data_IF_297637928599
#
_entry.id   IF_297637928599
#
_cell.length_a   1.000
_cell.length_b   1.000
_cell.length_c   1.000
_cell.angle_alpha   90.00
_cell.angle_beta   90.00
_cell.angle_gamma   90.00
#
_symmetry.space_group_name_H-M   'P 1'
#
loop_
_entity.id
_entity.type
_entity.pdbx_description
1 polymer ?
#
# COMPACT_ATOMS: atom_id res chain seq x y z
N UNK A 1 22.48 24.72 -6.98
CA UNK A 1 23.69 23.62 -7.49
C UNK A 1 23.34 22.73 -8.77
N UNK A 2 23.25 22.53 -9.54
CA UNK A 2 22.35 21.46 -10.91
C UNK A 2 23.37 20.56 -10.40
N UNK A 3 23.01 19.27 -9.94
CA UNK A 3 23.63 18.18 -9.90
C UNK A 3 23.97 17.63 -11.74
N UNK A 4 24.90 17.87 -12.21
CA UNK A 4 25.69 17.63 -13.43
C UNK A 4 25.44 16.34 -14.03
N UNK A 5 24.15 15.85 -14.05
CA UNK A 5 23.69 14.26 -14.06
C UNK A 5 24.15 13.40 -15.47
N UNK A 6 25.58 12.35 -14.98
CA UNK A 6 25.46 11.60 -16.36
C UNK A 6 24.29 11.42 -17.19
N UNK A 7 24.70 11.75 -18.27
CA UNK A 7 23.40 11.55 -19.62
C UNK A 7 23.50 9.96 -20.02
N UNK A 8 24.14 9.07 -19.46
CA UNK A 8 24.50 7.83 -19.56
C UNK A 8 23.18 6.92 -18.93
N UNK A 9 22.58 7.56 -17.97
CA UNK A 9 21.77 6.45 -16.77
C UNK A 9 20.20 7.57 -17.39
N UNK A 10 19.22 6.64 -17.36
CA UNK A 10 18.05 6.75 -17.09
C UNK A 10 17.44 7.58 -15.88
N UNK A 11 16.46 7.93 -15.46
CA UNK A 11 16.26 8.81 -14.53
C UNK A 11 14.50 7.83 -13.81
N UNK A 12 15.18 7.36 -12.15
CA UNK A 12 14.69 7.06 -11.49
C UNK A 12 13.31 7.88 -10.88
N UNK A 13 12.17 7.23 -10.64
CA UNK A 13 10.96 7.86 -9.97
C UNK A 13 10.31 7.25 -8.92
N UNK A 14 10.51 7.42 -7.68
CA UNK A 14 10.00 6.77 -6.30
C UNK A 14 9.76 7.25 -6.34
N UNK A 15 7.70 6.29 -6.56
CA UNK A 15 7.03 6.74 -6.49
C UNK A 15 5.37 5.35 -5.48
N UNK A 16 4.71 6.80 -5.12
CA UNK A 16 3.46 6.11 -4.01
C UNK A 16 2.35 5.82 -4.95
N UNK A 17 1.90 4.69 -4.80
CA UNK A 17 1.30 3.90 -5.47
C UNK A 17 -0.53 3.97 -4.65
N UNK A 18 -0.21 4.81 -3.66
CA UNK A 18 -1.41 4.86 -2.78
C UNK A 18 -1.64 3.40 -1.94
N UNK A 19 -2.86 3.48 -1.39
CA UNK A 19 -3.14 2.39 -0.45
C UNK A 19 -3.89 1.16 -1.21
N UNK A 20 -4.23 1.08 -2.68
CA UNK A 20 -4.76 0.54 -3.28
C UNK A 20 -5.78 0.46 -4.17
N UNK A 21 -6.65 1.80 -3.95
CA UNK A 21 -7.90 1.85 -5.35
C UNK A 21 -6.98 3.03 -6.12
N UNK A 22 -6.87 2.15 -7.18
CA UNK A 22 -6.52 3.73 -8.60
C UNK A 22 -6.66 4.82 -8.00
N UNK A 23 -8.16 5.03 -7.83
CA UNK A 23 -8.21 6.58 -8.01
C UNK A 23 -7.43 7.62 -7.17
N UNK A 24 -7.14 6.84 -5.91
CA UNK A 24 -5.92 7.58 -5.26
C UNK A 24 -4.90 7.28 -5.82
N UNK A 25 -3.91 7.45 -6.72
CA UNK A 25 -3.43 7.92 -7.27
C UNK A 25 -2.62 9.48 -7.70
N UNK A 26 -1.82 9.86 -7.25
CA UNK A 26 -1.55 11.32 -7.47
C UNK A 26 -1.38 11.37 -9.14
N UNK A 27 -1.58 12.07 -9.82
CA UNK A 27 -1.99 13.09 -11.40
C UNK A 27 -0.44 12.82 -11.89
N UNK A 28 0.51 12.84 -11.00
CA UNK A 28 1.74 12.78 -11.50
C UNK A 28 2.44 11.31 -11.34
N UNK A 29 1.84 10.74 -10.11
CA UNK A 29 2.25 8.94 -10.12
C UNK A 29 1.74 8.54 -11.43
N UNK A 30 0.17 8.71 -11.66
CA UNK A 30 0.10 8.19 -13.27
C UNK A 30 0.26 8.12 -14.25
N UNK A 31 0.48 9.58 -14.69
CA UNK A 31 1.48 9.84 -15.46
C UNK A 31 2.73 9.49 -15.61
N UNK A 32 3.41 9.52 -14.80
CA UNK A 32 4.83 8.50 -15.08
C UNK A 32 5.05 7.03 -14.98
N UNK A 33 3.64 6.34 -14.36
CA UNK A 33 3.59 4.99 -14.94
C UNK A 33 3.33 5.01 -16.10
N UNK A 34 2.61 5.47 -16.85
CA UNK A 34 1.88 5.83 -17.99
C UNK A 34 3.05 5.68 -19.04
N UNK A 35 4.60 6.81 -18.80
CA UNK A 35 5.28 7.11 -19.46
C UNK A 35 6.29 5.79 -19.37
N UNK A 36 6.43 5.20 -17.96
CA UNK A 36 7.76 4.17 -17.58
C UNK A 36 8.07 3.52 -18.65
N UNK A 37 9.62 3.25 -19.06
CA UNK A 37 9.97 1.68 -19.77
C UNK A 37 9.59 0.46 -19.21
N UNK A 38 10.16 0.87 -17.77
CA UNK A 38 9.94 -0.61 -16.85
C UNK A 38 9.33 0.40 -15.14
N UNK A 39 9.08 -1.18 -14.90
CA UNK A 39 8.43 -0.57 -13.58
C UNK A 39 8.61 -1.80 -12.29
N UNK A 40 9.64 -1.34 -11.41
CA UNK A 40 10.11 -2.00 -10.09
C UNK A 40 8.81 -1.93 -9.35
N UNK A 41 8.15 -2.95 -8.60
CA UNK A 41 7.23 -2.87 -7.79
C UNK A 41 6.60 -3.58 -6.82
N UNK A 42 6.52 -3.16 -5.33
CA UNK A 42 6.31 -3.73 -4.50
C UNK A 42 5.42 -5.02 -4.43
N UNK A 43 4.94 -6.23 -3.12
CA UNK A 43 3.51 -6.83 -3.62
C UNK A 43 2.63 -6.26 -3.41
N UNK A 44 2.73 -5.14 -2.31
CA UNK A 44 1.06 -4.19 -2.32
C UNK A 44 0.84 -3.52 -3.27
N UNK A 45 1.44 -3.67 -4.39
CA UNK A 45 0.99 -2.80 -5.13
C UNK A 45 -0.48 -3.40 -5.64
N UNK A 46 -1.44 -3.11 -6.18
CA UNK A 46 -2.65 -3.31 -6.90
C UNK A 46 -2.12 -3.69 -8.05
N UNK A 47 -2.70 -5.20 -8.86
CA UNK A 47 -2.17 -5.39 -10.40
C UNK A 47 -2.98 -4.23 -11.17
N UNK A 48 -4.19 -3.87 -11.08
CA UNK A 48 -4.69 -2.95 -12.01
C UNK A 48 -3.88 -1.95 -11.95
N UNK A 49 -3.04 -0.79 -11.66
CA UNK A 49 -2.53 -0.07 -11.44
C UNK A 49 -1.11 0.00 -12.36
N UNK A 50 -0.80 -1.55 -12.17
CA UNK A 50 0.23 -2.04 -13.30
C UNK A 50 0.14 -1.49 -14.94
N UNK A 51 -1.21 -1.72 -14.85
CA UNK A 51 -2.12 -2.01 -16.28
C UNK A 51 -2.03 -0.67 -17.12
N UNK A 52 -1.83 0.73 -15.92
CA UNK A 52 -1.71 2.35 -16.89
C UNK A 52 -0.78 1.74 -17.48
N UNK A 53 0.36 1.27 -17.46
CA UNK A 53 1.59 1.46 -18.55
C UNK A 53 1.35 1.06 -19.80
N UNK A 54 2.60 1.28 -20.91
CA UNK A 54 2.50 0.87 -22.09
C UNK A 54 2.85 -0.68 -22.05
N UNK A 55 1.98 -1.23 -23.10
CA UNK A 55 1.52 -2.59 -23.71
C UNK A 55 3.61 -3.15 -23.81
N UNK A 56 4.42 -2.44 -23.85
CA UNK A 56 5.51 -2.43 -24.13
C UNK A 56 6.63 -2.37 -22.66
N UNK A 57 6.49 -1.97 -21.50
CA UNK A 57 6.75 -1.61 -20.45
C UNK A 57 6.67 -3.12 -19.61
N UNK A 58 8.74 -2.89 -19.73
CA UNK A 58 8.64 -4.75 -18.59
C UNK A 58 8.56 -3.79 -17.22
N UNK A 59 7.21 -5.09 -16.29
CA UNK A 59 7.24 -5.10 -15.22
C UNK A 59 8.13 -6.14 -14.07
N UNK A 60 9.02 -5.55 -13.30
CA UNK A 60 9.58 -6.59 -12.40
C UNK A 60 8.96 -6.62 -11.23
N UNK A 61 9.01 -7.41 -10.41
CA UNK A 61 8.21 -7.86 -8.90
C UNK A 61 9.55 -7.64 -8.47
N UNK A 62 9.72 -6.82 -7.33
CA UNK A 62 10.69 -6.63 -6.11
C UNK A 62 10.14 -6.97 -4.61
N UNK A 63 9.01 -7.63 -4.91
CA UNK A 63 8.49 -7.75 -3.44
C UNK A 63 8.59 -9.18 -2.81
N UNK A 64 8.96 -9.19 -1.75
CA UNK A 64 9.21 -10.46 -1.00
C UNK A 64 8.57 -11.69 -1.46
N UNK A 65 8.89 -12.54 -1.94
CA UNK A 65 7.64 -14.01 -1.92
C UNK A 65 8.06 -14.56 -0.41
N UNK A 66 6.88 -15.07 -0.24
CA UNK A 66 6.65 -15.81 1.05
C UNK A 66 7.50 -17.12 0.50
N UNK A 67 8.16 -17.59 1.74
CA UNK A 67 8.65 -19.20 1.52
C UNK A 67 9.90 -19.31 0.55
N UNK A 68 10.61 -18.02 0.33
CA UNK A 68 11.68 -17.53 -0.75
C UNK A 68 12.86 -17.15 -0.01
N UNK A 69 14.22 -17.05 -0.77
CA UNK A 69 14.89 -16.07 0.15
C UNK A 69 14.93 -14.81 0.00
N UNK A 70 14.52 -14.50 1.15
CA UNK A 70 14.51 -13.08 1.58
C UNK A 70 15.51 -12.26 0.03
N UNK A 71 14.31 -11.52 -0.29
CA UNK A 71 15.13 -10.58 -1.34
C UNK A 71 15.36 -9.38 -0.34
N UNK A 72 17.05 -9.13 -0.07
CA UNK A 72 17.34 -8.60 0.49
C UNK A 72 17.31 -6.74 -0.14
N UNK A 73 17.05 -5.75 1.12
CA UNK A 73 17.04 -4.55 0.13
C UNK A 73 18.49 -4.17 -1.03
N UNK A 74 19.38 -4.64 -0.20
CA UNK A 74 20.84 -4.62 -1.44
C UNK A 74 20.22 -5.39 -2.78
N UNK A 75 19.52 -6.56 -2.79
CA UNK A 75 18.91 -6.86 -4.30
C UNK A 75 18.56 -5.74 -4.93
N UNK A 76 17.20 -5.28 -4.43
CA UNK A 76 16.38 -4.25 -4.75
C UNK A 76 17.10 -3.12 -5.86
N UNK A 77 18.18 -2.31 -4.47
CA UNK A 77 18.92 -1.37 -4.84
C UNK A 77 19.70 -1.76 -6.41
N UNK A 78 20.35 -2.77 -6.05
CA UNK A 78 21.15 -3.12 -7.67
C UNK A 78 19.88 -4.04 -8.57
N UNK A 79 19.26 -4.23 -8.56
CA UNK A 79 17.94 -4.04 -9.67
C UNK A 79 17.47 -2.74 -10.21
N UNK A 80 17.36 -1.65 -8.92
CA UNK A 80 17.30 -0.30 -9.40
C UNK A 80 17.95 0.48 -10.37
N UNK A 81 19.47 0.38 -9.91
CA UNK A 81 20.68 0.66 -10.84
C UNK A 81 20.78 -0.12 -12.02
N UNK A 82 20.39 -1.24 -11.76
CA UNK A 82 20.80 -1.87 -13.04
C UNK A 82 19.54 -1.31 -14.45
N UNK A 83 18.25 -1.04 -13.82
CA UNK A 83 17.39 -0.82 -14.56
C UNK A 83 17.34 0.58 -15.18
N UNK A 84 18.09 1.28 -14.11
CA UNK A 84 18.68 2.85 -14.55
C UNK A 84 19.92 2.63 -15.98
N UNK A 85 20.30 1.99 -15.87
CA UNK A 85 21.69 1.24 -16.95
C UNK A 85 20.85 1.30 -18.46
N UNK A 86 19.85 0.38 -18.47
CA UNK A 86 19.04 -0.12 -19.29
C UNK A 86 18.09 1.06 -19.98
N UNK A 87 16.72 1.82 -19.00
CA UNK A 87 16.10 2.48 -19.12
C UNK A 87 15.80 3.61 -19.15
N UNK A 88 15.42 4.21 -19.87
CA UNK A 88 15.09 5.98 -19.91
C UNK A 88 14.35 6.39 -18.88
N UNK A 89 13.02 5.79 -18.53
CA UNK A 89 11.77 6.01 -17.83
C UNK A 89 12.39 4.61 -16.69
N UNK A 90 12.68 4.86 -15.23
CA UNK A 90 12.89 3.96 -14.30
C UNK A 90 11.39 3.74 -13.51
N UNK A 91 10.51 3.51 -13.15
CA UNK A 91 9.45 3.48 -12.34
C UNK A 91 10.02 2.28 -10.93
N UNK A 92 10.00 3.12 -9.37
CA UNK A 92 9.80 2.26 -8.69
C UNK A 92 8.85 2.63 -7.95
N UNK A 93 7.78 1.85 -8.07
CA UNK A 93 6.51 1.57 -7.56
C UNK A 93 6.23 0.77 -5.74
N UNK A 94 5.61 1.60 -4.77
CA UNK A 94 6.18 1.42 -3.75
C UNK A 94 4.50 1.51 -2.90
N UNK A 95 3.87 0.47 -2.41
CA UNK A 95 2.56 0.91 -1.80
C UNK A 95 2.50 1.90 -0.75
N UNK A 96 1.84 2.91 -0.88
CA UNK A 96 1.27 3.97 -0.09
C UNK A 96 2.33 4.98 -0.46
N UNK A 97 2.64 5.78 0.59
CA UNK A 97 3.75 6.85 0.05
C UNK A 97 5.09 5.92 0.50
N UNK A 98 6.20 6.57 -0.27
CA UNK A 98 7.44 6.18 -0.15
C UNK A 98 8.39 6.90 0.90
N UNK A 99 8.13 8.01 1.26
CA UNK A 99 8.23 8.71 2.53
C UNK A 99 8.02 8.16 4.60
N UNK A 100 6.64 7.05 3.93
CA UNK A 100 6.18 6.53 5.26
C UNK A 100 6.72 5.03 5.36
N UNK A 101 7.62 4.54 5.93
CA UNK A 101 8.57 3.52 5.80
C UNK A 101 8.64 2.67 5.13
N UNK A 102 8.48 3.23 3.95
CA UNK A 102 8.81 2.66 2.80
C UNK A 102 10.45 2.80 2.36
N UNK A 103 11.58 2.59 3.34
CA UNK A 103 12.68 2.42 3.25
C UNK A 103 13.31 3.17 1.82
N UNK A 104 12.85 4.52 1.47
CA UNK A 104 13.25 5.33 0.49
C UNK A 104 14.61 5.62 0.61
N UNK A 105 14.80 6.45 1.72
CA UNK A 105 16.21 6.81 1.81
C UNK A 105 17.60 5.61 1.50
N UNK A 106 17.17 4.54 1.70
CA UNK A 106 17.98 3.45 1.26
C UNK A 106 18.21 3.27 -0.12
N UNK A 107 16.95 3.76 -0.78
CA UNK A 107 17.23 3.57 -2.51
C UNK A 107 17.69 4.73 -2.72
N UNK A 108 17.68 5.86 -2.03
CA UNK A 108 18.44 7.27 -2.67
C UNK A 108 19.72 7.27 -2.20
N UNK A 109 20.24 6.77 -1.38
CA UNK A 109 21.78 6.29 -1.18
C UNK A 109 22.49 5.93 -2.61
N UNK A 110 22.08 4.66 -2.65
CA UNK A 110 22.55 4.15 -3.84
C UNK A 110 22.36 4.63 -4.96
N UNK A 111 21.19 5.62 -5.30
CA UNK A 111 21.19 6.18 -6.71
C UNK A 111 21.74 7.17 -6.54
N UNK A 112 22.81 7.95 -5.42
CA UNK A 112 23.20 9.17 -5.29
C UNK A 112 24.86 8.38 -5.44
N UNK A 113 25.14 7.55 -4.96
CA UNK A 113 26.72 6.76 -4.93
C UNK A 113 26.50 6.59 -6.95
N UNK A 114 25.38 5.73 -7.25
CA UNK A 114 26.10 5.54 -8.94
C UNK A 114 25.49 6.88 -9.67
N UNK A 115 25.83 8.21 -8.80
CA UNK A 115 25.17 9.68 -9.89
C UNK A 115 23.82 9.08 -10.70
N UNK A 116 22.43 8.60 -9.99
CA UNK A 116 21.61 8.73 -10.88
C UNK A 116 20.69 9.79 -10.58
N UNK A 117 19.74 10.05 -11.62
CA UNK A 117 19.10 11.12 -11.33
C UNK A 117 17.65 10.51 -11.07
N UNK A 118 17.45 11.30 -9.72
CA UNK A 118 15.90 10.34 -9.00
C UNK A 118 14.92 11.88 -9.03
N UNK A 119 13.83 11.38 -8.75
CA UNK A 119 12.50 12.20 -8.28
C UNK A 119 11.57 11.45 -6.64
N UNK A 120 11.23 11.91 -6.64
CA UNK A 120 10.40 11.26 -5.03
C UNK A 120 8.83 11.57 -5.37
N UNK A 121 7.53 10.79 -6.07
CA UNK A 121 6.32 11.03 -6.12
C UNK A 121 5.61 10.67 -4.80
N UNK A 122 5.23 11.62 -4.02
CA UNK A 122 4.45 11.15 -2.82
C UNK A 122 3.35 10.74 -3.60
N UNK A 123 2.98 9.88 -2.75
CA UNK A 123 1.22 9.00 -2.86
C UNK A 123 0.37 9.16 -1.25
N UNK A 124 -0.91 9.18 -1.60
CA UNK A 124 -1.39 8.27 0.00
C UNK A 124 -1.16 7.54 0.49
N UNK A 125 -0.77 7.75 1.90
CA UNK A 125 -0.73 7.21 2.82
C UNK A 125 -1.67 6.04 3.41
N UNK A 126 -1.72 4.59 3.87
CA UNK A 126 -2.58 3.67 4.07
C UNK A 126 -3.25 4.34 5.37
N UNK A 127 -2.33 4.87 6.48
CA UNK A 127 -2.97 6.11 7.83
C UNK A 127 -4.27 6.68 7.18
N UNK A 128 -4.22 7.61 6.46
CA UNK A 128 -5.59 8.95 5.91
C UNK A 128 -6.31 7.95 5.09
N UNK A 129 -6.08 6.75 4.41
CA UNK A 129 -7.08 6.22 3.89
C UNK A 129 -7.87 5.45 4.76
N UNK A 130 -6.95 4.87 5.30
CA UNK A 130 -8.02 3.85 6.76
C UNK A 130 -8.64 4.60 7.41
N UNK A 131 -8.85 5.97 7.91
CA UNK A 131 -9.35 6.53 8.48
C UNK A 131 -10.36 7.46 8.00
N UNK A 132 -9.99 7.74 6.46
CA UNK A 132 -11.46 7.91 5.29
C UNK A 132 -12.51 6.87 5.27
N UNK A 133 -11.75 5.80 5.60
CA UNK A 133 -12.57 4.28 5.59
C UNK A 133 -13.70 4.51 6.88
N UNK A 134 -13.54 4.85 7.92
CA UNK A 134 -13.80 5.03 8.73
C UNK A 134 -14.57 6.42 8.67
N UNK A 135 -14.63 7.08 8.64
CA UNK A 135 -15.20 8.91 7.97
C UNK A 135 -14.62 9.73 8.93
N UNK A 136 -13.76 9.37 9.71
CA UNK A 136 -12.67 9.94 10.46
C UNK A 136 -11.45 10.87 10.31
N UNK A 137 -10.70 12.08 11.03
CA UNK A 137 -9.54 12.40 10.18
C UNK A 137 -8.46 11.44 11.59
N UNK A 138 -7.65 11.95 11.27
CA UNK A 138 -6.45 11.37 11.67
C UNK A 138 -5.96 12.58 13.33
N UNK A 139 -6.34 13.49 13.08
CA UNK A 139 -6.31 14.91 13.97
C UNK A 139 -8.10 15.06 14.06
N UNK A 140 -8.53 15.85 15.45
CA UNK A 140 -9.66 16.35 15.31
C UNK A 140 -9.39 17.36 16.78
N UNK A 141 -10.04 18.87 16.23
CA UNK A 141 -10.09 19.77 16.95
C UNK A 141 -10.49 19.48 19.15
N UNK A 142 -9.87 19.67 19.54
CA UNK A 142 -9.70 19.27 20.82
C UNK A 142 -10.68 18.11 21.56
N UNK A 143 -9.89 17.05 20.48
CA UNK A 143 -9.76 15.68 20.96
C UNK A 143 -8.88 15.00 20.56
N UNK A 144 -7.80 15.42 19.42
CA UNK A 144 -6.83 14.57 18.83
C UNK A 144 -6.17 15.40 18.17
N UNK A 145 -5.52 16.46 18.82
CA UNK A 145 -4.61 17.34 18.38
C UNK A 145 -3.78 17.28 17.30
N UNK A 146 -2.73 15.64 17.57
CA UNK A 146 -1.49 15.20 17.36
C UNK A 146 -1.74 14.23 16.94
N UNK A 147 -0.67 13.58 15.61
CA UNK A 147 -0.89 12.19 15.22
C UNK A 147 0.78 11.70 15.17
N UNK A 148 0.77 10.47 15.62
CA UNK A 148 2.14 9.63 15.48
C UNK A 148 2.14 8.60 14.43
N UNK A 149 3.07 8.99 14.07
CA UNK A 149 2.90 7.35 12.88
C UNK A 149 4.00 6.64 13.76
N UNK A 150 4.03 5.20 13.76
CA UNK A 150 4.76 4.43 14.39
C UNK A 150 4.77 3.24 13.44
N UNK A 151 5.55 2.47 13.47
CA UNK A 151 6.16 1.01 12.83
C UNK A 151 5.97 -0.05 14.20
N UNK A 152 5.48 -1.14 14.00
CA UNK A 152 5.30 -2.07 14.80
C UNK A 152 5.99 -3.26 14.12
N UNK A 153 6.61 -2.73 13.42
CA UNK A 153 8.12 -3.80 12.86
C UNK A 153 9.65 -3.26 13.83
N UNK A 154 9.86 -3.65 14.75
CA UNK A 154 11.47 -3.47 15.04
C UNK A 154 12.63 -4.45 14.88
N UNK A 155 13.44 -3.77 14.12
CA UNK A 155 14.83 -4.13 14.28
C UNK A 155 15.44 -4.95 15.18
N UNK A 156 15.69 -6.48 15.39
CA UNK A 156 16.57 -7.23 16.34
C UNK A 156 16.76 -6.94 17.80
N UNK A 157 15.89 -7.20 18.68
CA UNK A 157 16.14 -7.18 19.94
C UNK A 157 16.51 -5.53 20.46
N UNK A 158 16.61 -4.67 19.89
CA UNK A 158 16.62 -3.11 20.23
C UNK A 158 15.11 -2.76 20.79
N UNK A 159 14.91 -2.69 22.16
CA UNK A 159 13.77 -2.63 22.57
C UNK A 159 13.88 -0.46 22.65
N UNK A 160 13.57 -0.40 21.02
CA UNK A 160 13.22 0.51 20.77
C UNK A 160 11.11 1.06 21.04
N UNK A 161 11.42 1.40 21.89
CA UNK A 161 10.13 2.12 22.60
C UNK A 161 9.40 2.83 21.88
N UNK A 162 8.18 2.27 21.38
CA UNK A 162 7.27 3.03 20.86
C UNK A 162 6.96 4.31 21.28
N UNK A 163 6.56 5.77 20.02
CA UNK A 163 6.30 6.60 21.34
C UNK A 163 4.84 6.72 21.76
N UNK A 164 4.51 6.16 22.86
CA UNK A 164 2.82 6.02 22.99
C UNK A 164 2.47 7.72 23.95
N UNK A 165 3.94 8.50 24.37
CA UNK A 165 3.39 9.65 25.18
C UNK A 165 2.30 10.77 24.37
N UNK A 166 2.39 10.35 22.71
CA UNK A 166 1.35 10.82 21.86
C UNK A 166 -0.07 10.90 22.64
N UNK A 167 -0.22 9.70 22.03
CA UNK A 167 -1.12 8.69 22.60
C UNK A 167 -1.89 8.74 23.92
N UNK A 168 -1.49 9.24 25.29
CA UNK A 168 -1.84 9.36 26.22
C UNK A 168 -1.52 10.54 26.39
N UNK A 169 -1.18 11.42 25.52
CA UNK A 169 -1.46 12.49 25.83
C UNK A 169 -2.97 13.46 25.12
N UNK A 170 -3.75 12.69 24.58
CA UNK A 170 -4.82 12.39 23.69
C UNK A 170 -4.72 12.63 21.96
N UNK A 171 -3.63 12.29 21.92
CA UNK A 171 -3.40 12.20 20.45
C UNK A 171 -3.57 10.93 19.47
N UNK A 172 -3.57 10.33 18.17
CA UNK A 172 -4.00 9.30 17.51
C UNK A 172 -2.67 8.66 17.04
N UNK A 173 -2.37 7.64 17.32
CA UNK A 173 -1.32 6.56 16.97
C UNK A 173 -1.64 5.91 16.04
N UNK A 174 -1.04 5.88 15.00
CA UNK A 174 -1.27 5.08 13.79
C UNK A 174 -0.29 4.09 13.91
N UNK A 175 -0.40 3.09 13.43
CA UNK A 175 0.68 1.24 13.76
C UNK A 175 0.70 0.98 12.61
N UNK A 176 1.70 1.10 11.75
CA UNK A 176 2.13 0.46 10.93
C UNK A 176 2.81 -1.33 10.42
N UNK A 177 2.53 -1.83 10.21
CA UNK A 177 3.24 -3.19 10.29
C UNK A 177 2.97 -4.27 11.42
N UNK A 178 2.10 -3.67 12.18
CA UNK A 178 1.74 -4.05 13.61
C UNK A 178 0.60 -5.45 14.07
N UNK A 179 -0.39 -5.55 13.33
CA UNK A 179 -0.72 -6.77 13.62
C UNK A 179 0.06 -8.19 14.03
N UNK A 180 1.05 -8.29 13.16
CA UNK A 180 1.55 -9.66 14.04
C UNK A 180 2.48 -9.36 15.36
N UNK A 181 2.38 -8.65 15.85
CA UNK A 181 2.78 -8.20 17.06
C UNK A 181 1.88 -7.48 17.84
N UNK A 182 0.45 -7.38 17.59
CA UNK A 182 -0.50 -6.78 18.18
C UNK A 182 -0.70 -7.21 19.68
N UNK A 183 0.27 -8.26 20.22
CA UNK A 183 0.07 -8.79 21.61
C UNK A 183 1.41 -7.89 22.28
N UNK A 184 2.22 -7.82 21.64
CA UNK A 184 3.59 -6.77 22.32
C UNK A 184 3.15 -5.28 22.31
N UNK A 185 2.71 -5.01 21.19
CA UNK A 185 2.02 -3.50 20.93
C UNK A 185 1.13 -3.22 22.45
N UNK A 186 -0.03 -4.10 22.65
CA UNK A 186 -0.77 -3.52 23.57
C UNK A 186 0.01 -3.75 24.89
N UNK A 187 0.81 -4.81 24.72
CA UNK A 187 1.65 -5.01 26.47
C UNK A 187 2.44 -3.80 26.61
N UNK A 188 3.33 -3.19 25.21
CA UNK A 188 3.68 -1.75 25.46
C UNK A 188 2.88 -0.47 25.88
N UNK A 189 1.73 -0.53 25.49
CA UNK A 189 0.58 0.69 25.71
C UNK A 189 0.06 0.49 27.07
N UNK A 190 0.01 -0.57 27.80
CA UNK A 190 -0.25 -1.03 29.25
C UNK A 190 0.75 -0.59 29.85
N UNK A 191 2.40 -0.58 29.76
CA UNK A 191 3.31 0.10 30.43
C UNK A 191 3.21 1.25 31.16
N UNK A 192 2.19 2.13 29.58
CA UNK A 192 2.41 3.65 29.85
C UNK A 192 1.16 4.01 30.51
N UNK A 193 -0.27 3.48 30.01
CA UNK A 193 -1.13 3.87 30.64
C UNK A 193 -2.04 2.84 31.46
N UNK A 194 -2.97 3.20 32.00
CA UNK A 194 -4.31 2.00 32.68
C UNK A 194 -5.29 2.45 31.46
N UNK A 195 -5.11 2.97 30.90
CA UNK A 195 -6.31 3.70 29.94
C UNK A 195 -6.55 2.00 29.11
N UNK A 196 -7.51 2.05 28.69
CA UNK A 196 -8.17 0.90 27.58
C UNK A 196 -8.71 1.55 26.04
N UNK A 197 -8.17 1.76 25.39
CA UNK A 197 -8.31 2.48 24.74
C UNK A 197 -9.20 2.03 23.32
N UNK A 198 -9.82 2.46 22.38
CA UNK A 198 -10.31 2.59 21.44
C UNK A 198 -9.27 2.35 20.51
N UNK A 199 -9.49 1.05 19.78
CA UNK A 199 -8.57 0.47 18.39
C UNK A 199 -9.80 0.02 17.33
N UNK A 200 -9.06 0.83 16.18
CA UNK A 200 -9.65 0.37 14.40
C UNK A 200 -8.42 -0.18 13.65
N UNK A 201 -8.42 -1.84 13.17
CA UNK A 201 -7.64 -1.96 12.74
C UNK A 201 -8.29 -2.43 11.31
N UNK A 202 -7.85 -1.44 10.20
CA UNK A 202 -8.08 -1.70 8.82
C UNK A 202 -7.68 -2.26 8.14
N UNK A 203 -7.90 -3.53 7.61
CA UNK A 203 -6.91 -4.31 6.60
C UNK A 203 -7.24 -3.79 5.16
N UNK A 204 -6.51 -4.00 4.39
CA UNK A 204 -6.55 -4.06 2.73
C UNK A 204 -7.28 -2.60 2.58
N UNK A 205 -7.12 -1.46 3.19
CA UNK A 205 -7.58 0.13 3.20
C UNK A 205 -7.83 0.11 1.75
N UNK A 206 -9.20 0.99 1.06
CA UNK A 206 -9.65 0.73 -0.11
C UNK A 206 -9.11 0.08 -1.11
N UNK A 207 -9.20 -1.45 -0.74
CA UNK A 207 -9.03 -2.41 -1.82
C UNK A 207 -10.52 -3.15 -1.68
N UNK A 208 -10.72 -3.90 -2.68
CA UNK A 208 -12.46 -4.69 -2.42
C UNK A 208 -12.68 -5.37 -1.41
N UNK A 209 -11.47 -6.30 -0.77
CA UNK A 209 -11.12 -6.96 0.45
C UNK A 209 -10.89 -6.33 1.87
N UNK A 210 -11.34 -4.68 1.69
CA UNK A 210 -11.45 -3.96 3.14
C UNK A 210 -12.12 -4.70 4.19
N UNK A 211 -11.33 -4.39 5.11
CA UNK A 211 -11.83 -5.52 6.56
C UNK A 211 -11.53 -4.46 7.44
N UNK A 212 -12.71 -4.01 8.29
CA UNK A 212 -12.28 -2.90 9.62
C UNK A 212 -12.69 -4.01 10.72
N UNK A 213 -11.76 -4.07 11.75
CA UNK A 213 -12.72 -4.43 13.27
C UNK A 213 -11.86 -3.51 14.23
N UNK A 214 -12.93 -2.96 14.99
CA UNK A 214 -13.03 -2.16 15.77
C UNK A 214 -13.32 -2.71 17.52
N UNK A 215 -12.88 -2.61 18.21
CA UNK A 215 -12.82 -2.71 19.51
C UNK A 215 -12.06 -1.56 20.77
N UNK A 216 -12.10 -2.38 22.07
CA UNK A 216 -10.89 -1.72 22.68
C UNK A 216 -9.20 -2.84 22.90
N UNK A 217 -8.27 -2.03 23.41
CA UNK A 217 -7.12 -2.97 23.48
C UNK A 217 -7.38 -4.03 24.58
N UNK A 218 -8.43 -4.13 25.14
CA UNK A 218 -8.65 -5.65 26.09
C UNK A 218 -9.20 -6.83 24.58
N UNK A 219 -10.10 -6.15 24.16
CA UNK A 219 -10.95 -7.32 23.12
C UNK A 219 -10.59 -7.43 21.53
N UNK A 220 -9.77 -6.70 21.40
CA UNK A 220 -9.25 -6.79 19.78
C UNK A 220 -9.01 -8.04 19.41
N UNK A 221 -7.91 -8.32 20.13
CA UNK A 221 -7.40 -9.71 19.72
C UNK A 221 -8.66 -11.05 19.70
N UNK A 222 -9.45 -11.14 20.57
CA UNK A 222 -10.42 -11.98 20.70
C UNK A 222 -11.30 -11.74 19.39
N UNK A 223 -11.35 -10.46 18.89
CA UNK A 223 -12.52 -10.12 17.88
C UNK A 223 -11.51 -10.42 16.63
N UNK A 224 -10.14 -10.26 16.30
CA UNK A 224 -9.46 -10.81 15.18
C UNK A 224 -9.34 -12.62 15.10
N UNK A 225 -9.32 -13.22 16.45
CA UNK A 225 -9.66 -14.56 16.63
C UNK A 225 -10.59 -14.72 15.69
N UNK A 226 -11.86 -14.52 16.00
CA UNK A 226 -13.50 -14.89 15.72
C UNK A 226 -13.01 -14.72 13.12
N UNK A 227 -11.88 -14.19 13.12
CA UNK A 227 -12.21 -13.35 11.86
C UNK A 227 -10.98 -14.30 10.94
N UNK A 228 -11.41 -14.97 9.76
CA UNK A 228 -9.81 -16.06 8.86
C UNK A 228 -9.11 -14.85 8.01
N UNK A 229 -9.02 -13.79 8.88
CA UNK A 229 -7.93 -12.90 8.01
C UNK A 229 -6.19 -13.47 8.44
N UNK A 230 -5.79 -13.82 7.15
CA UNK A 230 -4.73 -14.51 7.61
C UNK A 230 -3.64 -14.09 6.44
N UNK A 231 -2.50 -13.09 7.56
CA UNK A 231 -1.59 -12.50 6.33
C UNK A 231 -2.31 -11.07 5.59
N UNK A 232 -2.91 -10.65 5.86
CA UNK A 232 -3.21 -8.98 4.95
C UNK A 232 -2.78 -8.09 5.50
N UNK A 233 -2.36 -7.27 4.88
CA UNK A 233 -1.76 -5.75 5.24
C UNK A 233 -2.57 -5.34 5.68
N UNK A 234 -2.51 -4.30 6.86
CA UNK A 234 -3.28 -3.95 8.05
C UNK A 234 -3.04 -2.45 8.45
N UNK A 235 -3.20 -1.84 9.58
CA UNK A 235 -3.24 -0.54 9.95
C UNK A 235 -3.88 -0.39 11.04
N UNK A 236 -3.41 -0.20 12.52
CA UNK A 236 -3.90 -0.21 13.78
C UNK A 236 -4.16 1.27 13.69
N UNK A 237 -4.94 1.90 14.01
CA UNK A 237 -4.85 3.37 14.90
C UNK A 237 -5.92 3.38 15.86
N UNK A 238 -5.09 4.22 16.94
CA UNK A 238 -6.03 4.26 18.40
C UNK A 238 -5.79 5.49 18.55
N UNK A 239 -6.70 5.64 19.81
CA UNK A 239 -7.27 7.27 20.12
C UNK A 239 -8.75 7.32 20.21
N UNK A 240 -8.72 8.28 20.87
CA UNK A 240 -10.19 8.76 21.64
C UNK A 240 -11.06 9.36 20.12
N UNK A 241 -10.40 9.45 18.94
CA UNK A 241 -11.00 9.83 17.78
C UNK A 241 -11.80 8.55 16.95
N UNK A 242 -11.42 7.10 17.24
CA UNK A 242 -12.43 5.89 17.37
C UNK A 242 -14.01 6.00 18.16
N UNK A 243 -14.00 6.96 18.87
CA UNK A 243 -15.14 6.58 19.59
C UNK A 243 -16.10 8.01 19.36
N UNK A 244 -15.76 8.78 17.94
CA UNK A 244 -16.99 9.44 17.09
C UNK A 244 -16.62 9.01 15.60
N UNK A 245 -16.59 7.47 15.53
CA UNK A 245 -16.85 6.57 14.47
C UNK A 245 -18.45 6.75 14.53
N UNK A 246 -19.08 6.65 13.16
CA UNK A 246 -20.64 6.07 13.40
C UNK A 246 -20.69 4.51 13.64
N UNK A 247 -21.52 3.80 14.14
CA UNK A 247 -21.66 2.96 15.24
C UNK A 247 -22.20 1.93 13.72
N UNK A 248 -22.64 2.24 12.94
CA UNK A 248 -23.06 2.10 11.96
C UNK A 248 -22.46 0.94 10.67
N UNK A 249 -20.81 1.68 10.72
CA UNK A 249 -19.97 1.23 10.22
C UNK A 249 -19.02 -0.10 10.41
N UNK A 250 -19.25 -0.23 12.23
CA UNK A 250 -18.83 -1.04 12.80
C UNK A 250 -18.98 -2.61 12.57
N UNK A 251 -20.08 -3.15 11.57
CA UNK A 251 -20.54 -4.08 11.01
C UNK A 251 -20.02 -4.39 9.50
N UNK A 252 -19.19 -3.33 8.76
CA UNK A 252 -19.23 -3.67 7.50
C UNK A 252 -17.45 -4.54 7.31
N UNK A 253 -16.82 -5.42 8.10
CA UNK A 253 -16.52 -6.30 7.05
C UNK A 253 -17.48 -6.79 6.14
N UNK A 254 -16.85 -6.34 4.62
CA UNK A 254 -17.12 -6.76 3.41
C UNK A 254 -16.97 -8.03 3.35
N UNK A 255 -17.42 -9.22 3.57
CA UNK A 255 -17.38 -10.65 3.55
C UNK A 255 -17.83 -10.59 2.25
N UNK A 256 -16.56 -10.86 1.75
CA UNK A 256 -16.45 -11.12 0.03
C UNK A 256 -17.06 -12.37 0.16
N UNK A 257 -18.61 -12.29 -0.28
CA UNK A 257 -19.22 -13.25 -0.87
C UNK A 257 -18.68 -13.76 -2.40
N UNK A 258 -17.99 -14.60 -2.58
CA UNK A 258 -17.39 -15.11 -3.71
C UNK A 258 -16.45 -14.26 -3.89
N UNK A 259 -15.25 -14.22 -4.20
CA UNK A 259 -14.80 -13.34 -4.92
C UNK A 259 -14.49 -12.85 -5.99
N UNK A 260 -15.24 -12.30 -6.96
CA UNK A 260 -15.50 -12.14 -8.31
C UNK A 260 -14.40 -11.38 -8.99
N UNK A 261 -13.69 -11.75 -9.67
CA UNK A 261 -12.77 -10.73 -10.53
C UNK A 261 -13.24 -10.33 -11.86
N UNK A 262 -13.85 -9.03 -11.92
CA UNK A 262 -14.10 -8.00 -13.21
C UNK A 262 -12.84 -8.29 -13.82
N UNK A 263 -13.10 -8.72 -15.27
CA UNK A 263 -11.90 -8.48 -16.44
C UNK A 263 -12.87 -7.87 -17.56
N UNK A 264 -13.04 -6.44 -17.90
CA UNK A 264 -13.14 -5.47 -18.24
C UNK A 264 -12.48 -5.44 -19.97
N UNK A 265 -12.78 -5.82 -20.73
CA UNK A 265 -12.47 -5.78 -22.45
C UNK A 265 -12.84 -4.55 -22.99
N UNK A 266 -12.16 -4.45 -24.36
CA UNK A 266 -12.38 -3.83 -25.38
C UNK A 266 -11.06 -2.61 -25.19
N UNK A 267 -10.89 -1.46 -25.50
CA UNK A 267 -10.22 -0.04 -25.83
C UNK A 267 -9.78 0.05 -24.53
N UNK A 268 -8.52 0.23 -24.17
CA UNK A 268 -7.68 0.18 -22.89
C UNK A 268 -8.04 1.55 -22.05
N UNK A 269 -8.48 2.98 -22.72
CA UNK A 269 -8.54 3.64 -22.23
C UNK A 269 -10.35 3.59 -21.37
N UNK A 270 -10.78 3.12 -22.21
CA UNK A 270 -12.85 2.68 -21.56
C UNK A 270 -12.41 1.90 -20.88
N UNK A 271 -11.94 0.88 -20.92
CA UNK A 271 -11.51 -0.34 -19.96
C UNK A 271 -10.76 0.40 -18.66
N UNK A 272 -10.40 0.82 -18.25
CA UNK A 272 -9.61 1.67 -17.52
C UNK A 272 -10.08 2.20 -16.59
N UNK A 273 -11.16 3.11 -17.53
CA UNK A 273 -12.35 4.30 -16.78
C UNK A 273 -13.53 3.46 -16.02
N UNK A 274 -13.89 2.29 -17.01
CA UNK A 274 -14.90 1.14 -16.20
C UNK A 274 -14.22 0.80 -15.22
N UNK A 275 -12.65 -0.18 -14.70
CA UNK A 275 -12.64 -0.50 -13.90
C UNK A 275 -11.88 0.31 -12.64
N UNK A 276 -11.93 1.79 -12.95
CA UNK A 276 -11.85 2.80 -11.93
C UNK A 276 -13.21 2.77 -11.51
N UNK A 277 -14.22 2.82 -12.45
CA UNK A 277 -15.64 3.15 -11.43
C UNK A 277 -15.99 1.81 -10.82
N UNK A 278 -15.44 0.33 -11.01
CA UNK A 278 -16.10 -0.27 -10.14
C UNK A 278 -15.23 -0.35 -9.16
N UNK A 279 -13.69 0.03 -9.21
CA UNK A 279 -13.05 0.50 -7.90
C UNK A 279 -13.45 0.98 -6.81
N UNK A 280 -14.17 2.42 -7.28
CA UNK A 280 -14.98 2.82 -6.28
C UNK A 280 -16.10 1.98 -5.45
N UNK A 281 -16.60 1.41 -6.16
CA UNK A 281 -17.22 0.32 -5.33
C UNK A 281 -16.69 -1.08 -4.80
N UNK A 282 -15.20 -0.73 -4.13
CA UNK A 282 -15.12 -2.19 -4.00
C UNK A 282 -14.62 -2.86 -4.92
N UNK A 283 -14.85 -3.32 -5.99
CA UNK A 283 -14.67 -4.82 -7.09
C UNK A 283 -13.53 -4.51 -7.25
N UNK A 284 -13.11 -5.90 -7.44
CA UNK A 284 -11.64 -6.22 -8.08
C UNK A 284 -11.50 -6.70 -9.20
N UNK A 285 -10.88 -5.78 -9.66
CA UNK A 285 -10.86 -5.49 -11.69
C UNK A 285 -9.55 -5.66 -12.52
N UNK A 286 -9.59 -6.42 -13.25
CA UNK A 286 -8.29 -6.13 -14.78
C UNK A 286 -8.97 -5.50 -15.69
N UNK A 287 -7.96 -5.08 -16.46
CA UNK A 287 -8.28 -5.01 -17.69
C UNK A 287 -7.91 -5.96 -18.94
N UNK A 288 -8.11 -6.11 -20.29
CA UNK A 288 -8.26 -6.89 -21.21
C UNK A 288 -8.37 -6.38 -22.29
N UNK A 289 -7.08 -5.73 -23.18
CA UNK A 289 -7.46 -5.38 -24.38
C UNK A 289 -6.12 -5.83 -25.86
N UNK A 290 -6.74 -6.03 -27.04
CA UNK A 290 -5.83 -6.59 -28.16
C UNK A 290 -5.05 -5.70 -28.31
N UNK A 291 -3.80 -5.79 -27.40
CA UNK A 291 -2.25 -5.57 -28.07
C UNK A 291 -1.44 -6.43 -27.04
N UNK A 292 -0.14 -6.79 -27.80
CA UNK A 292 0.84 -7.33 -27.64
C UNK A 292 1.77 -6.86 -26.52
N UNK A 293 1.43 -7.66 -25.02
CA UNK A 293 2.11 -7.03 -23.49
C UNK A 293 3.43 -7.80 -23.99
N UNK A 294 3.90 -6.90 -23.11
CA UNK A 294 5.78 -7.21 -22.55
C UNK A 294 5.35 -8.87 -21.68
N UNK A 295 6.40 -9.80 -21.82
CA UNK A 295 6.01 -10.84 -21.57
C UNK A 295 5.93 -10.99 -19.73
N UNK A 296 6.51 -10.41 -18.95
CA UNK A 296 6.34 -9.86 -17.31
C UNK A 296 4.88 -9.54 -17.00
N UNK A 297 4.26 -8.48 -18.35
CA UNK A 297 3.00 -8.31 -18.07
C UNK A 297 2.02 -9.02 -18.07
N UNK A 298 1.91 -9.91 -19.31
CA UNK A 298 1.00 -11.10 -20.08
C UNK A 298 1.23 -12.03 -18.41
N UNK A 299 2.34 -13.03 -18.10
CA UNK A 299 2.90 -13.63 -17.60
C UNK A 299 1.90 -13.24 -15.86
N UNK A 300 1.94 -11.98 -15.25
CA UNK A 300 1.39 -11.59 -14.13
C UNK A 300 -0.45 -11.42 -14.60
N UNK A 301 -0.69 -11.06 -15.47
CA UNK A 301 -2.40 -11.12 -15.79
C UNK A 301 -3.11 -12.09 -15.73
N UNK A 302 -2.24 -12.86 -16.66
CA UNK A 302 -3.03 -14.46 -16.94
C UNK A 302 -2.74 -15.25 -15.48
N UNK A 303 -1.49 -15.33 -15.10
CA UNK A 303 -1.56 -15.81 -13.42
C UNK A 303 -2.46 -15.28 -12.23
N UNK A 304 -3.05 -13.80 -12.48
CA UNK A 304 -4.11 -13.60 -11.67
C UNK A 304 -5.51 -14.30 -12.14
N UNK A 305 -5.54 -14.40 -13.75
CA UNK A 305 -6.67 -14.53 -13.81
C UNK A 305 -6.93 -16.05 -14.08
N UNK A 306 -5.80 -16.77 -14.05
CA UNK A 306 -6.22 -18.40 -13.58
C UNK A 306 -6.30 -18.76 -11.93
N UNK A 307 -5.90 -17.82 -11.59
CA UNK A 307 -6.24 -18.14 -9.99
C UNK A 307 -7.53 -17.99 -9.43
N UNK A 308 -8.49 -17.18 -10.33
CA UNK A 308 -9.80 -17.02 -9.60
C UNK A 308 -10.57 -17.83 -10.40
N UNK A 309 -11.36 -18.55 -9.87
CA UNK A 309 -12.58 -19.02 -9.75
C UNK A 309 -13.78 -18.76 -10.88
N UNK A 310 -14.05 -17.56 -10.03
CA UNK A 310 -15.19 -16.46 -10.38
C UNK A 310 -15.01 -16.01 -11.17
N UNK A 311 -15.24 -15.68 -12.32
CA UNK A 311 -14.60 -14.47 -13.58
C UNK A 311 -15.61 -13.81 -13.68
N UNK A 312 -16.11 -12.52 -13.91
CA UNK A 312 -17.60 -11.67 -14.58
C UNK A 312 -16.66 -11.16 -15.69
N UNK A 313 -16.64 -11.22 -17.22
CA UNK A 313 -16.48 -10.30 -18.61
C UNK A 313 -17.58 -9.44 -18.75
N UNK A 314 -16.80 -8.01 -18.52
CA UNK A 314 -17.94 -6.86 -19.29
C UNK A 314 -16.64 -6.05 -20.37
N UNK A 315 -17.41 -6.20 -21.88
CA UNK A 315 -17.07 -5.60 -22.92
C UNK A 315 -17.31 -3.85 -22.83
N UNK A 316 -16.72 -2.73 -23.22
CA UNK A 316 -16.89 -1.57 -23.17
C UNK A 316 -16.23 -1.21 -24.66
#
# INVERSE_FOLDING_TARGET
MSLVTNSEFGKVYLIGAGPGNPNLLTKQAERLIRQADVILYDRLVNPLILQYTKPTTEIIDVGKKPYTKHIQQEDINLKIVAAAKKYKVVVRLKGGDPAVFGRVTEEIDILKEHQIAYDIVPGVTSASAAVASLDLGLTMRSVAPSVTFSTGHFKDDIDQDMDIRNLANGGTLAIYMGIKRLNYIISQIRRYTKEDYDIAIIFNATCYNETIVVGKLSTIEYQLSKLNIKHDPGICILGHIINYMDDEKIIHSKQTIDEILYVIKGNKELALSKAEDLSQQYLKCLIQYDETYHSSQKYLYESIITQHQNIKYIEV
#
